data_IF_470261803967
#
_entry.id   IF_470261803967
#
_cell.length_a   1.000
_cell.length_b   1.000
_cell.length_c   1.000
_cell.angle_alpha   90.00
_cell.angle_beta   90.00
_cell.angle_gamma   90.00
#
_symmetry.space_group_name_H-M   'P 1'
#
loop_
_entity.id
_entity.type
_entity.pdbx_description
1 polymer ?
#
# COMPACT_ATOMS: atom_id res chain seq x y z
N UNK A 1 -7.56 31.53 53.59
CA UNK A 1 -6.24 32.36 52.75
C UNK A 1 -6.76 31.85 51.20
N UNK A 2 -7.38 32.01 50.73
CA UNK A 2 -7.59 32.14 49.52
C UNK A 2 -6.43 32.73 48.63
N UNK A 3 -5.64 32.10 47.89
CA UNK A 3 -4.66 32.72 46.58
C UNK A 3 -5.57 32.96 45.62
N UNK A 4 -5.71 33.87 44.97
CA UNK A 4 -6.11 34.36 44.06
C UNK A 4 -4.82 34.95 42.81
N UNK A 5 -4.40 33.88 42.00
CA UNK A 5 -3.36 34.30 41.12
C UNK A 5 -4.73 34.74 39.74
N UNK A 6 -4.24 36.42 40.30
CA UNK A 6 -5.12 37.02 39.39
C UNK A 6 -4.27 36.67 37.76
N UNK A 7 -4.57 36.06 36.47
CA UNK A 7 -4.04 36.23 35.23
C UNK A 7 -4.91 37.67 34.05
N UNK A 8 -3.65 38.76 34.24
CA UNK A 8 -3.59 39.89 33.82
C UNK A 8 -4.15 39.85 32.60
N UNK A 9 -4.78 39.25 32.10
CA UNK A 9 -5.01 39.60 30.68
C UNK A 9 -6.57 39.22 30.29
N UNK A 10 -7.21 40.48 30.64
CA UNK A 10 -8.59 40.99 30.29
C UNK A 10 -9.63 40.11 29.20
N UNK A 11 -9.02 39.38 28.97
CA UNK A 11 -9.81 37.77 28.26
C UNK A 11 -10.41 36.97 28.78
N UNK A 12 -12.05 36.77 28.79
CA UNK A 12 -13.11 36.07 29.37
C UNK A 12 -12.56 34.97 29.17
N UNK A 13 -12.63 34.09 29.26
CA UNK A 13 -12.33 32.27 28.75
C UNK A 13 -13.56 31.98 28.17
N UNK A 14 -13.44 31.69 27.04
CA UNK A 14 -14.24 31.45 25.78
C UNK A 14 -14.57 30.19 26.27
N UNK A 15 -16.56 30.66 27.04
CA UNK A 15 -17.09 29.31 27.10
C UNK A 15 -17.43 28.25 25.69
N UNK A 16 -16.98 27.77 25.04
CA UNK A 16 -17.40 27.08 23.85
C UNK A 16 -18.40 26.24 23.84
N UNK A 17 -19.32 26.37 24.59
CA UNK A 17 -20.85 25.36 24.71
C UNK A 17 -20.20 24.36 24.51
N UNK A 18 -19.33 23.59 25.04
CA UNK A 18 -19.24 22.21 24.79
C UNK A 18 -19.77 20.77 25.29
N UNK A 19 -21.06 21.42 26.05
CA UNK A 19 -22.16 20.22 26.36
C UNK A 19 -23.18 20.14 25.30
N UNK A 20 -23.73 21.63 24.80
CA UNK A 20 -24.41 21.20 23.50
C UNK A 20 -23.80 20.83 22.57
N UNK A 21 -23.10 20.82 22.00
CA UNK A 21 -22.32 20.56 20.64
C UNK A 21 -21.97 19.04 20.87
N UNK A 22 -21.84 18.42 22.12
CA UNK A 22 -21.58 16.90 22.58
C UNK A 22 -22.80 16.29 22.35
N UNK A 23 -23.76 17.01 23.35
CA UNK A 23 -25.18 16.03 22.38
C UNK A 23 -25.31 16.18 21.47
N UNK A 24 -25.61 17.68 20.67
CA UNK A 24 -25.91 17.19 19.38
C UNK A 24 -24.97 15.95 18.45
N UNK A 25 -23.71 15.98 18.63
CA UNK A 25 -23.30 14.81 18.00
C UNK A 25 -23.38 13.65 18.45
N UNK A 26 -23.82 13.38 19.85
CA UNK A 26 -24.36 12.49 20.48
C UNK A 26 -25.63 11.70 19.33
N UNK A 27 -26.64 12.72 19.71
CA UNK A 27 -27.91 13.01 18.50
C UNK A 27 -27.40 12.37 17.28
N UNK A 28 -26.49 12.72 16.65
CA UNK A 28 -25.82 12.67 15.33
C UNK A 28 -25.38 11.16 14.99
N UNK A 29 -24.51 10.90 16.32
CA UNK A 29 -23.95 9.33 15.77
C UNK A 29 -24.81 8.32 16.17
N UNK A 30 -25.95 8.73 17.58
CA UNK A 30 -26.43 7.73 17.36
C UNK A 30 -27.92 7.67 17.12
N UNK A 31 -28.43 8.44 16.75
CA UNK A 31 -29.86 8.25 16.10
C UNK A 31 -29.81 8.96 14.71
N UNK A 32 -29.54 10.54 14.57
CA UNK A 32 -30.04 10.88 13.09
C UNK A 32 -28.83 9.97 12.06
N UNK A 33 -27.74 10.02 11.97
CA UNK A 33 -26.76 9.17 11.21
C UNK A 33 -26.77 7.97 11.55
N UNK A 34 -26.76 6.97 12.40
CA UNK A 34 -26.83 5.87 13.10
C UNK A 34 -25.64 4.99 12.69
N UNK A 35 -24.49 5.79 13.14
CA UNK A 35 -23.04 5.13 12.16
C UNK A 35 -22.70 4.17 13.07
N UNK A 36 -23.16 3.31 13.79
CA UNK A 36 -22.73 2.13 14.68
C UNK A 36 -23.29 0.69 13.61
N UNK A 37 -22.38 0.19 13.39
CA UNK A 37 -23.01 -1.46 13.05
C UNK A 37 -23.43 -2.24 13.72
N UNK A 38 -24.75 -2.44 13.79
CA UNK A 38 -25.02 -3.38 14.60
C UNK A 38 -25.40 -3.23 16.56
N UNK A 39 -25.36 -1.63 16.40
CA UNK A 39 -24.89 -0.88 17.40
C UNK A 39 -24.12 -1.01 18.86
N UNK A 40 -23.10 -1.28 18.11
CA UNK A 40 -21.43 -1.53 18.69
C UNK A 40 -20.59 -0.70 18.16
N UNK A 41 -19.60 -0.34 19.27
CA UNK A 41 -18.29 0.43 18.67
C UNK A 41 -17.49 -0.71 17.71
N UNK A 42 -17.08 -0.57 16.90
CA UNK A 42 -16.00 -1.23 15.94
C UNK A 42 -14.54 -0.79 16.94
N UNK A 43 -13.72 -1.83 17.13
CA UNK A 43 -12.31 -1.92 16.77
C UNK A 43 -11.68 -2.26 15.76
N UNK A 44 -11.10 -0.92 15.04
CA UNK A 44 -11.12 -1.03 13.84
C UNK A 44 -9.22 -0.47 13.40
N UNK A 45 -9.14 -1.06 12.95
CA UNK A 45 -7.42 -1.54 12.10
C UNK A 45 -6.74 0.22 12.72
N UNK A 46 -5.36 0.50 12.69
CA UNK A 46 -4.98 1.46 13.39
C UNK A 46 -4.14 1.76 12.30
N UNK A 47 -4.36 2.96 11.73
CA UNK A 47 -3.32 3.40 10.82
C UNK A 47 -1.60 3.24 11.17
N UNK A 48 -2.07 4.39 12.58
CA UNK A 48 -0.49 4.58 13.59
C UNK A 48 0.18 3.23 13.67
N UNK A 49 -0.79 2.12 13.84
CA UNK A 49 -0.23 0.83 14.62
C UNK A 49 0.69 -0.10 13.10
N UNK A 50 -0.04 0.21 12.21
CA UNK A 50 0.43 -0.35 10.91
C UNK A 50 1.46 0.52 10.32
N UNK A 51 1.69 2.04 10.72
CA UNK A 51 3.19 2.40 10.58
C UNK A 51 4.06 1.92 11.12
N UNK A 52 3.92 1.61 12.14
CA UNK A 52 4.94 1.29 13.22
C UNK A 52 5.36 -0.43 12.89
N UNK A 53 4.22 -1.45 12.69
CA UNK A 53 4.50 -2.69 11.80
C UNK A 53 5.25 -2.51 11.00
N UNK A 54 4.82 -1.76 9.57
CA UNK A 54 6.20 -1.90 8.60
C UNK A 54 7.42 -1.26 8.78
N UNK A 55 7.56 -0.42 9.34
CA UNK A 55 8.69 -0.03 9.79
C UNK A 55 9.66 -1.28 10.94
N UNK A 56 9.06 -1.98 11.75
CA UNK A 56 9.57 -2.93 12.36
C UNK A 56 9.84 -4.22 11.04
N UNK A 57 8.62 -4.48 10.43
CA UNK A 57 9.05 -5.38 9.70
C UNK A 57 10.11 -5.21 8.40
N UNK A 58 10.42 -3.28 8.09
CA UNK A 58 11.34 -2.80 7.26
C UNK A 58 12.77 -3.44 8.21
N UNK A 59 12.67 -2.71 9.46
CA UNK A 59 13.85 -2.98 10.06
C UNK A 59 14.51 -5.14 10.21
N UNK A 60 13.48 -5.28 10.67
CA UNK A 60 13.93 -6.58 10.46
C UNK A 60 14.32 -7.46 9.21
N UNK A 61 13.91 -6.99 7.92
CA UNK A 61 14.33 -7.33 6.39
C UNK A 61 15.73 -6.31 6.14
N UNK A 62 15.95 -5.54 6.01
CA UNK A 62 17.16 -4.64 6.40
C UNK A 62 17.56 -3.72 7.40
N UNK A 63 18.17 -4.86 8.63
CA UNK A 63 18.56 -3.87 9.66
C UNK A 63 19.74 -3.11 9.74
N UNK A 64 20.73 -3.19 8.78
CA UNK A 64 21.57 -2.22 8.29
C UNK A 64 21.09 -1.07 8.07
N UNK A 65 19.87 -0.61 7.54
CA UNK A 65 19.67 0.21 6.91
C UNK A 65 18.35 0.63 7.59
N UNK A 66 17.64 0.09 8.56
CA UNK A 66 16.22 0.55 8.62
C UNK A 66 16.29 0.11 10.58
N UNK A 67 17.50 -0.55 10.53
CA UNK A 67 17.29 -1.31 12.18
C UNK A 67 18.09 0.70 12.99
N UNK A 68 18.74 -0.15 13.66
CA UNK A 68 19.71 0.40 15.12
C UNK A 68 21.24 1.43 14.28
N UNK A 69 21.58 2.49 14.66
CA UNK A 69 22.80 2.76 13.93
C UNK A 69 24.04 1.96 14.86
N UNK A 70 24.14 1.12 15.49
CA UNK A 70 25.17 0.72 16.32
C UNK A 70 24.63 -0.70 16.45
N UNK A 71 24.26 -1.54 15.31
CA UNK A 71 23.91 -3.04 15.37
C UNK A 71 25.58 -3.43 15.11
N UNK A 72 25.90 -4.25 15.62
CA UNK A 72 27.38 -5.07 15.10
C UNK A 72 26.79 -6.64 14.52
N UNK A 73 27.71 -7.40 14.35
CA UNK A 73 27.82 -9.08 13.88
C UNK A 73 27.10 -9.74 14.83
N UNK A 74 27.71 -9.85 16.24
CA UNK A 74 27.21 -9.90 17.48
C UNK A 74 25.84 -9.54 17.98
N UNK A 75 24.90 -8.50 17.47
CA UNK A 75 24.29 -8.23 18.37
C UNK A 75 22.79 -8.24 17.23
N UNK A 76 23.14 -8.29 16.45
CA UNK A 76 22.48 -8.17 14.82
C UNK A 76 21.03 -9.19 14.92
N UNK A 77 21.55 -10.46 15.52
CA UNK A 77 20.65 -11.54 15.32
C UNK A 77 19.55 -11.66 16.42
N UNK A 78 20.14 -10.81 17.53
CA UNK A 78 19.09 -10.23 18.83
C UNK A 78 17.85 -9.41 18.82
N UNK A 79 18.57 -8.35 18.03
CA UNK A 79 17.83 -7.11 16.91
C UNK A 79 16.94 -7.94 16.65
N UNK A 80 17.09 -8.42 15.69
CA UNK A 80 16.02 -9.28 14.35
C UNK A 80 15.16 -9.65 15.00
N UNK A 81 15.43 -11.06 16.15
CA UNK A 81 14.32 -11.64 17.08
C UNK A 81 13.47 -10.79 17.73
N UNK A 82 14.03 -9.82 18.29
CA UNK A 82 13.46 -8.99 19.73
C UNK A 82 12.45 -8.22 18.25
N UNK A 83 12.15 -7.60 17.67
CA UNK A 83 12.11 -6.72 16.50
C UNK A 83 10.68 -7.39 16.15
N UNK A 84 11.15 -8.55 15.47
CA UNK A 84 10.69 -9.73 14.44
C UNK A 84 9.25 -10.23 15.45
N UNK A 85 9.30 -10.49 16.36
CA UNK A 85 8.47 -10.89 17.73
C UNK A 85 7.39 -9.35 18.37
N UNK A 86 8.03 -8.57 18.56
CA UNK A 86 7.24 -7.23 18.94
C UNK A 86 6.09 -6.98 17.82
N UNK A 87 6.97 -7.01 16.48
CA UNK A 87 5.82 -6.81 15.24
C UNK A 87 5.24 -7.58 14.87
N UNK A 88 5.00 -8.70 14.87
CA UNK A 88 4.06 -10.06 14.20
C UNK A 88 3.20 -9.84 15.36
N UNK A 89 3.61 -9.91 17.07
CA UNK A 89 2.50 -9.67 17.69
C UNK A 89 1.50 -8.21 17.76
N UNK A 90 2.03 -7.58 17.53
CA UNK A 90 1.28 -5.90 16.59
C UNK A 90 0.25 -6.29 15.52
N UNK A 91 1.01 -6.92 14.71
CA UNK A 91 0.14 -7.56 13.50
C UNK A 91 -0.87 -8.43 13.59
N UNK A 92 -0.44 -9.08 14.69
CA UNK A 92 -1.33 -9.89 14.83
C UNK A 92 -3.05 -9.85 15.17
N UNK A 93 -2.84 -8.77 16.20
CA UNK A 93 -3.68 -7.80 17.05
C UNK A 93 -4.85 -6.71 15.93
N UNK A 94 -3.74 -6.30 14.94
CA UNK A 94 -4.44 -5.58 13.24
C UNK A 94 -4.83 -6.68 12.61
N UNK A 95 -4.77 -8.05 12.35
CA UNK A 95 -5.41 -8.35 11.66
C UNK A 95 -6.21 -8.93 12.22
N UNK A 96 -6.70 -9.32 13.58
CA UNK A 96 -7.80 -9.76 14.29
C UNK A 96 -8.77 -8.65 13.92
N UNK A 97 -8.53 -7.46 14.12
CA UNK A 97 -9.27 -6.42 14.17
C UNK A 97 -9.99 -6.13 12.43
N UNK A 98 -8.88 -6.19 11.49
CA UNK A 98 -9.26 -6.29 10.10
C UNK A 98 -10.43 -7.42 9.83
N UNK A 99 -10.07 -8.87 10.37
CA UNK A 99 -11.43 -9.80 10.33
C UNK A 99 -12.65 -9.34 10.71
N UNK A 100 -12.66 -8.90 11.81
CA UNK A 100 -13.58 -8.31 12.76
C UNK A 100 -14.63 -7.51 11.62
N UNK A 101 -13.79 -6.50 11.10
CA UNK A 101 -14.30 -5.57 10.43
C UNK A 101 -14.78 -5.76 9.06
N UNK A 102 -14.23 -7.08 8.49
CA UNK A 102 -15.18 -7.39 6.94
C UNK A 102 -15.46 -8.77 7.52
N UNK A 103 -16.16 -8.81 8.80
CA UNK A 103 -17.10 -9.23 9.05
C UNK A 103 -18.86 -8.97 8.55
N UNK A 104 -19.37 -9.80 7.49
CA UNK A 104 -20.43 -8.86 6.90
C UNK A 104 -22.41 -9.30 7.19
N UNK A 105 -21.74 -10.50 8.05
CA UNK A 105 -23.17 -11.35 8.70
C UNK A 105 -22.99 -11.38 10.13
N UNK A 106 -22.78 -12.24 10.81
CA UNK A 106 -22.63 -12.48 12.49
C UNK A 106 -20.89 -12.42 12.71
N UNK A 107 -20.47 -11.43 13.58
CA UNK A 107 -18.92 -11.42 13.75
C UNK A 107 -19.26 -12.54 14.80
N UNK A 108 -17.77 -12.95 13.71
CA UNK A 108 -17.42 -14.74 14.85
C UNK A 108 -16.89 -13.85 16.08
N UNK A 109 -16.65 -15.19 17.13
CA UNK A 109 -16.35 -15.57 18.12
C UNK A 109 -14.96 -15.06 18.51
N UNK A 110 -14.74 -14.35 19.30
CA UNK A 110 -13.24 -13.28 19.69
C UNK A 110 -12.24 -14.52 19.01
N UNK A 111 -12.43 -15.71 20.17
CA UNK A 111 -11.16 -17.34 19.75
C UNK A 111 -10.93 -17.55 18.69
N UNK A 112 -12.19 -17.26 17.70
CA UNK A 112 -12.09 -17.96 16.21
C UNK A 112 -11.39 -16.88 15.48
N UNK A 113 -11.11 -15.42 15.44
CA UNK A 113 -10.99 -14.65 15.03
C UNK A 113 -9.24 -14.29 15.76
N UNK A 114 -9.17 -14.74 16.90
CA UNK A 114 -7.57 -14.52 17.42
C UNK A 114 -6.54 -15.69 16.52
N UNK A 115 -7.45 -16.93 16.46
CA UNK A 115 -6.94 -18.54 16.11
C UNK A 115 -6.66 -18.21 14.42
N UNK A 116 -7.60 -17.36 13.87
CA UNK A 116 -7.67 -17.00 12.40
C UNK A 116 -6.37 -15.97 12.15
N UNK A 117 -6.35 -15.05 12.96
CA UNK A 117 -5.13 -14.02 13.20
C UNK A 117 -4.02 -14.77 13.04
N UNK A 118 -3.94 -15.33 13.93
CA UNK A 118 -2.42 -16.11 14.36
C UNK A 118 -1.59 -17.24 13.36
N UNK A 119 -2.89 -17.67 12.75
CA UNK A 119 -2.82 -18.50 11.48
C UNK A 119 -2.13 -17.79 10.49
N UNK A 120 -2.77 -16.65 9.88
CA UNK A 120 -2.43 -15.40 9.08
C UNK A 120 -1.13 -15.12 9.58
N UNK A 121 -1.06 -14.10 10.41
CA UNK A 121 0.45 -13.72 10.55
C UNK A 121 1.79 -14.97 10.77
N UNK A 122 1.44 -15.96 10.91
CA UNK A 122 2.39 -17.09 11.10
C UNK A 122 2.94 -17.39 10.05
N UNK A 123 1.78 -16.93 8.73
CA UNK A 123 2.19 -17.59 7.19
C UNK A 123 2.59 -16.53 7.04
N UNK A 124 1.65 -15.39 7.43
CA UNK A 124 2.98 -13.88 6.91
C UNK A 124 4.43 -14.46 7.45
N UNK A 125 4.86 -14.51 8.24
CA UNK A 125 6.08 -14.43 9.02
C UNK A 125 6.89 -15.24 8.33
N UNK A 126 6.29 -16.29 7.70
CA UNK A 126 7.23 -17.48 7.07
C UNK A 126 7.74 -17.03 5.66
N UNK A 127 6.72 -16.25 4.77
CA UNK A 127 6.77 -15.38 3.73
C UNK A 127 8.02 -14.41 3.95
N UNK A 128 8.43 -13.63 5.03
CA UNK A 128 9.19 -12.67 5.12
C UNK A 128 10.70 -12.80 3.86
N UNK A 129 10.83 -13.95 4.38
CA UNK A 129 12.23 -14.58 3.61
C UNK A 129 12.77 -14.41 2.17
N UNK A 130 10.92 -14.73 1.35
CA UNK A 130 10.80 -15.05 0.30
C UNK A 130 10.45 -13.16 -0.42
N UNK A 131 9.62 -12.19 0.67
CA UNK A 131 9.37 -11.08 0.33
C UNK A 131 10.56 -10.49 -0.03
N UNK A 132 11.95 -10.79 0.91
CA UNK A 132 13.29 -9.89 0.80
C UNK A 132 13.67 -10.11 -0.01
N UNK A 133 13.54 -11.62 -0.73
CA UNK A 133 14.81 -11.98 -1.94
C UNK A 133 14.00 -11.12 -2.85
N UNK A 134 12.52 -10.63 -3.26
CA UNK A 134 11.76 -9.71 -4.33
C UNK A 134 12.30 -8.67 -4.37
N UNK A 135 12.24 -7.47 -2.77
CA UNK A 135 12.69 -6.31 -2.33
C UNK A 135 14.48 -6.06 -2.96
N UNK A 136 15.00 -7.06 -2.52
CA UNK A 136 16.27 -7.16 -3.15
C UNK A 136 16.19 -6.95 -4.71
N UNK A 137 15.77 -7.99 -5.24
CA UNK A 137 15.76 -7.98 -6.57
C UNK A 137 15.16 -6.32 -7.60
N UNK A 138 14.54 -5.66 -6.51
CA UNK A 138 13.76 -4.80 -6.99
C UNK A 138 14.78 -3.63 -6.68
N UNK A 139 15.65 -3.89 -5.92
CA UNK A 139 16.57 -2.42 -5.29
C UNK A 139 17.79 -2.99 -6.41
N UNK A 140 18.20 -3.54 -6.94
CA UNK A 140 19.48 -3.94 -7.98
C UNK A 140 18.62 -3.54 -9.28
N UNK A 141 17.21 -3.75 -8.88
CA UNK A 141 17.02 -3.37 -10.79
C UNK A 141 16.75 -1.55 -10.97
N UNK A 142 16.40 -0.96 -9.27
CA UNK A 142 16.61 0.23 -9.51
C UNK A 142 18.01 0.67 -9.69
N UNK A 143 18.91 0.24 -8.99
CA UNK A 143 20.32 0.67 -9.03
C UNK A 143 20.85 0.36 -10.48
N UNK A 144 20.60 -0.56 -10.99
CA UNK A 144 20.57 -0.59 -12.65
C UNK A 144 20.10 0.11 -13.40
N UNK A 145 19.18 1.02 -13.26
CA UNK A 145 17.89 1.61 -14.01
C UNK A 145 18.12 2.94 -14.00
N UNK A 146 18.57 3.88 -12.78
CA UNK A 146 19.05 4.84 -12.92
C UNK A 146 20.22 5.20 -12.66
N UNK A 147 21.11 5.93 -13.66
CA UNK A 147 22.52 6.43 -13.93
C UNK A 147 22.84 7.05 -12.64
N UNK A 148 21.99 7.86 -12.35
CA UNK A 148 22.24 8.95 -11.13
C UNK A 148 22.13 8.10 -9.69
N UNK A 149 21.47 7.19 -9.47
CA UNK A 149 21.91 6.05 -8.16
C UNK A 149 23.72 5.94 -8.45
N UNK A 150 23.76 6.64 -6.43
CA UNK A 150 25.41 6.67 -6.12
C UNK A 150 25.34 5.43 -5.51
N UNK A 151 24.38 4.74 -4.72
CA UNK A 151 24.34 3.24 -3.82
C UNK A 151 22.86 2.69 -3.17
N UNK A 152 23.33 1.64 -3.34
CA UNK A 152 21.99 0.51 -2.58
C UNK A 152 21.38 1.29 -1.43
N UNK A 153 22.13 1.73 -0.46
CA UNK A 153 21.68 2.47 0.33
C UNK A 153 20.70 3.77 0.23
N UNK A 154 21.29 4.29 -0.52
CA UNK A 154 20.42 5.72 -0.82
C UNK A 154 19.04 5.45 -1.40
N UNK A 155 19.43 4.48 -2.61
CA UNK A 155 17.79 4.03 -2.86
C UNK A 155 17.12 3.49 -2.02
N UNK A 156 17.39 2.77 -0.93
CA UNK A 156 16.76 1.96 -0.01
C UNK A 156 15.96 3.55 0.73
N UNK A 157 16.90 4.13 1.28
CA UNK A 157 16.39 5.53 2.24
C UNK A 157 15.37 6.34 1.32
N UNK A 158 15.73 6.53 0.64
CA UNK A 158 15.04 8.34 -0.21
C UNK A 158 14.04 8.04 -1.89
N UNK A 159 14.33 6.94 -2.11
CA UNK A 159 13.71 6.27 -3.40
C UNK A 159 12.40 6.11 -3.37
N UNK A 160 11.15 6.70 -3.14
CA UNK A 160 9.60 6.92 -3.63
C UNK A 160 9.57 5.16 -4.62
N UNK A 161 10.22 5.15 -5.54
CA UNK A 161 9.68 3.86 -5.96
C UNK A 161 9.72 2.53 -5.23
N UNK A 162 11.05 2.56 -4.44
CA UNK A 162 11.54 1.71 -3.70
C UNK A 162 11.00 2.04 -2.54
N UNK A 163 10.34 2.59 -1.92
CA UNK A 163 9.73 2.56 -0.42
C UNK A 163 7.95 2.12 -1.08
N UNK A 164 7.61 2.77 -1.88
CA UNK A 164 5.78 1.75 -2.39
C UNK A 164 6.10 0.35 -2.24
N UNK A 165 6.71 0.05 -3.42
CA UNK A 165 7.29 -1.53 -3.38
C UNK A 165 7.32 -2.29 -2.55
N UNK A 166 7.84 -1.59 -1.20
CA UNK A 166 8.34 -2.02 -0.09
C UNK A 166 6.56 -2.36 0.76
N UNK A 167 6.36 -1.22 0.90
CA UNK A 167 4.50 -1.72 1.06
C UNK A 167 3.70 -2.44 0.22
N UNK A 168 4.01 -2.53 -0.98
CA UNK A 168 3.42 -3.41 -1.63
C UNK A 168 2.93 -4.76 -1.36
N UNK A 169 4.63 -5.17 -1.56
CA UNK A 169 4.91 -6.19 -1.42
C UNK A 169 4.48 -7.02 -0.12
N UNK A 170 4.62 -6.57 0.69
CA UNK A 170 4.10 -6.66 2.57
C UNK A 170 2.48 -6.93 1.85
N UNK A 171 1.80 -6.15 1.70
CA UNK A 171 0.35 -5.86 1.65
C UNK A 171 -0.12 -7.14 1.06
N UNK A 172 0.31 -7.08 -0.49
CA UNK A 172 0.24 -8.28 -1.77
C UNK A 172 0.32 -9.68 -0.89
N UNK A 173 1.01 -9.99 0.43
CA UNK A 173 1.30 -11.23 1.34
C UNK A 173 -0.45 -11.06 1.66
N UNK A 174 -0.11 -10.22 2.84
CA UNK A 174 -0.99 -10.12 3.24
C UNK A 174 -2.78 -10.60 2.42
N UNK A 175 -3.02 -9.54 1.89
CA UNK A 175 -4.25 -9.69 0.46
C UNK A 175 -4.28 -10.92 0.32
N UNK A 176 -3.30 -11.95 -0.17
CA UNK A 176 -3.29 -13.43 -0.72
C UNK A 176 -3.35 -14.52 0.56
N UNK A 177 -3.23 -13.62 1.80
CA UNK A 177 -3.36 -14.48 3.03
C UNK A 177 -4.87 -14.18 3.54
N UNK A 178 -5.67 -13.21 2.69
CA UNK A 178 -7.35 -13.57 3.59
C UNK A 178 -7.23 -11.96 4.15
N UNK A 179 -6.47 -11.01 4.00
CA UNK A 179 -6.52 -9.78 4.87
C UNK A 179 -6.53 -9.00 4.31
N UNK A 180 -7.78 -8.40 3.26
CA UNK A 180 -7.48 -7.61 1.78
C UNK A 180 -7.73 -6.04 2.81
N UNK A 181 -8.93 -5.91 3.84
CA UNK A 181 -9.01 -4.65 4.13
C UNK A 181 -7.37 -4.48 4.63
N UNK A 182 -6.74 -4.60 5.37
CA UNK A 182 -5.28 -4.70 5.86
C UNK A 182 -4.18 -3.97 5.10
N UNK A 183 -4.55 -5.09 4.10
CA UNK A 183 -3.34 -4.90 2.85
C UNK A 183 -3.96 -3.29 1.95
N UNK A 184 -5.06 -3.47 1.87
CA UNK A 184 -5.41 -2.27 1.48
C UNK A 184 -4.87 -0.77 1.95
N UNK A 185 -4.93 -1.13 3.45
CA UNK A 185 -4.47 0.11 4.49
C UNK A 185 -2.87 0.40 4.31
N UNK A 186 -2.27 -0.58 4.33
CA UNK A 186 -0.93 -0.58 4.16
C UNK A 186 -0.69 -0.11 2.96
N UNK A 187 -1.22 -0.31 1.76
CA UNK A 187 -1.02 -0.20 0.29
C UNK A 187 -1.30 1.61 0.19
N UNK A 188 -2.49 1.52 0.46
CA UNK A 188 -2.17 3.12 1.20
C UNK A 188 -1.87 3.99 1.63
N UNK A 189 -1.18 3.66 3.18
CA UNK A 189 -0.13 4.56 3.75
C UNK A 189 0.90 4.36 2.47
N UNK A 190 1.22 3.74 2.06
CA UNK A 190 2.86 3.65 1.34
C UNK A 190 2.64 4.83 -0.18
N UNK A 191 1.15 4.87 -0.26
CA UNK A 191 0.42 5.94 -1.60
C UNK A 191 0.68 7.23 -0.34
N UNK A 192 0.04 7.29 0.10
CA UNK A 192 0.28 8.53 1.06
C UNK A 192 1.99 9.29 1.24
N UNK A 193 2.74 8.66 1.22
CA UNK A 193 4.73 8.84 1.45
C UNK A 193 4.97 8.73 -0.23
N UNK A 194 4.19 8.30 -0.70
CA UNK A 194 5.12 8.30 -1.97
C UNK A 194 4.34 9.02 -3.33
N UNK A 195 3.09 9.35 -3.37
CA UNK A 195 2.41 9.79 -4.70
C UNK A 195 1.97 8.31 -5.69
N UNK A 196 2.63 7.03 -5.03
CA UNK A 196 2.30 5.90 -5.54
C UNK A 196 1.54 5.27 -5.38
N UNK A 197 -0.15 5.05 -6.39
CA UNK A 197 -1.31 3.88 -5.48
C UNK A 197 -1.25 2.54 -6.53
N UNK A 198 -0.76 1.67 -5.56
CA UNK A 198 -0.57 -0.03 -5.69
C UNK A 198 -1.82 -0.66 -4.95
N UNK A 199 -2.67 -0.88 -5.71
CA UNK A 199 -3.71 -2.05 -5.38
C UNK A 199 -2.74 -3.09 -5.11
N UNK A 200 -3.49 -3.63 -3.42
CA UNK A 200 -2.40 -5.02 -3.18
C UNK A 200 -3.28 -6.03 -3.38
N UNK A 201 -3.74 -6.56 -4.60
CA UNK A 201 -3.98 -7.65 -5.54
C UNK A 201 -3.67 -7.53 -6.56
N UNK A 202 -2.99 -6.23 -7.00
CA UNK A 202 -2.04 -6.53 -8.30
C UNK A 202 -1.28 -7.77 -8.37
N UNK A 203 -0.51 -8.30 -9.04
CA UNK A 203 0.35 -9.28 -9.36
C UNK A 203 1.70 -8.68 -9.99
N UNK A 204 3.23 -8.21 -9.53
CA UNK A 204 3.87 -7.86 -10.05
C UNK A 204 5.05 -8.36 -9.47
N UNK A 205 5.94 -9.23 -10.87
CA UNK A 205 7.02 -9.79 -10.79
C UNK A 205 8.25 -9.56 -9.80
N UNK A 206 9.45 -9.80 -9.80
CA UNK A 206 10.75 -9.35 -9.38
C UNK A 206 11.44 -8.42 -10.68
N UNK A 207 12.29 -7.78 -10.15
CA UNK A 207 13.17 -6.82 -10.56
C UNK A 207 12.35 -5.94 -10.95
N UNK A 208 11.38 -5.25 -10.00
CA UNK A 208 10.64 -3.65 -10.66
C UNK A 208 11.08 -2.48 -10.08
N UNK A 209 10.60 -1.80 -11.05
CA UNK A 209 11.34 -0.31 -10.85
C UNK A 209 10.51 0.98 -11.40
N UNK A 210 10.08 1.63 -10.05
CA UNK A 210 9.30 2.40 -10.35
C UNK A 210 10.42 4.14 -10.36
N UNK A 211 10.83 4.73 -11.70
CA UNK A 211 11.56 5.84 -11.48
C UNK A 211 10.68 7.20 -11.13
N UNK A 212 11.10 8.01 -10.63
CA UNK A 212 10.69 9.05 -10.06
C UNK A 212 8.95 9.00 -9.28
N UNK A 213 8.13 8.31 -9.73
CA UNK A 213 6.54 7.27 -9.20
C UNK A 213 5.84 8.18 -9.54
N UNK A 214 5.28 9.40 -8.47
CA UNK A 214 4.73 9.96 -8.39
C UNK A 214 3.08 10.44 -9.19
N UNK A 215 2.52 9.96 -8.68
CA UNK A 215 0.73 9.77 -9.49
C UNK A 215 1.03 8.37 -10.40
N UNK A 216 1.62 7.19 -10.19
CA UNK A 216 1.41 6.05 -11.10
C UNK A 216 0.23 5.02 -10.19
N UNK A 217 -0.34 4.56 -10.70
CA UNK A 217 -1.82 3.86 -10.23
C UNK A 217 -1.93 2.36 -10.69
N UNK A 218 -1.59 1.85 -10.31
CA UNK A 218 -1.59 0.49 -10.53
C UNK A 218 -2.74 -0.56 -9.91
N UNK A 219 -3.48 -1.05 -10.91
CA UNK A 219 -5.35 -1.75 -10.63
C UNK A 219 -5.02 -2.47 -10.34
N UNK A 220 -6.38 -3.40 -9.55
CA UNK A 220 -5.97 -4.55 -8.36
C UNK A 220 -5.90 -5.61 -9.36
N UNK A 221 -6.24 -5.66 -10.37
CA UNK A 221 -6.00 -7.08 -11.73
C UNK A 221 -5.13 -7.28 -12.72
N UNK A 222 -4.21 -5.81 -12.60
CA UNK A 222 -3.14 -5.62 -12.90
C UNK A 222 -1.99 -7.31 -12.98
N UNK A 223 -1.38 -7.44 -13.93
CA UNK A 223 -0.26 -8.44 -13.51
C UNK A 223 0.62 -7.99 -14.96
N UNK A 224 2.05 -7.67 -13.61
CA UNK A 224 3.11 -7.15 -14.70
C UNK A 224 4.67 -8.48 -14.15
N UNK A 225 5.01 -8.49 -15.02
CA UNK A 225 6.32 -9.73 -15.30
C UNK A 225 7.09 -9.04 -14.82
N UNK A 226 8.32 -9.54 -14.86
CA UNK A 226 9.88 -9.52 -14.55
C UNK A 226 10.45 -8.21 -15.06
N UNK A 227 10.92 -7.15 -14.28
CA UNK A 227 11.88 -6.18 -15.00
C UNK A 227 11.36 -5.30 -15.93
N UNK A 228 9.99 -4.84 -15.57
CA UNK A 228 8.81 -4.11 -15.76
C UNK A 228 9.45 -2.72 -14.92
N UNK A 229 9.70 -1.61 -15.96
CA UNK A 229 9.93 0.05 -15.80
C UNK A 229 8.68 0.96 -15.49
N UNK A 230 8.49 1.23 -15.26
CA UNK A 230 7.47 2.35 -15.15
C UNK A 230 8.08 3.96 -14.44
N UNK A 231 7.54 4.95 -15.10
CA UNK A 231 7.56 6.47 -14.87
C UNK A 231 6.66 7.19 -14.16
N UNK A 232 6.93 8.10 -13.56
CA UNK A 232 6.06 9.11 -13.37
C UNK A 232 4.63 9.50 -14.10
N UNK A 233 2.87 9.39 -13.33
CA UNK A 233 2.12 9.22 -13.92
C UNK A 233 1.71 8.24 -14.75
N UNK A 234 2.24 6.99 -14.69
CA UNK A 234 2.24 6.01 -15.16
C UNK A 234 0.61 5.36 -14.57
N UNK A 235 -0.23 5.33 -16.04
CA UNK A 235 -1.80 4.21 -15.31
C UNK A 235 -2.31 3.17 -15.95
N UNK A 236 -1.72 1.84 -15.16
CA UNK A 236 -2.30 1.31 -15.37
C UNK A 236 -3.78 0.80 -15.04
N UNK A 237 -4.93 1.16 -15.63
CA UNK A 237 -6.28 1.11 -15.07
C UNK A 237 -7.20 0.02 -16.21
N UNK A 238 -8.81 0.33 -15.28
CA UNK A 238 -10.00 -0.14 -16.13
C UNK A 238 -10.39 1.07 -17.14
N UNK A 239 -10.63 0.21 -18.17
CA UNK A 239 -11.67 1.06 -19.36
C UNK A 239 -12.99 1.30 -19.14
N UNK A 240 -13.87 0.07 -18.37
CA UNK A 240 -15.07 -0.11 -18.36
C UNK A 240 -15.20 -0.99 -17.06
N UNK A 241 -16.20 -0.80 -16.88
CA UNK A 241 -16.30 -1.48 -15.01
C UNK A 241 -17.94 -2.08 -15.30
N UNK A 242 -17.57 -3.76 -15.85
CA UNK A 242 -18.52 -5.01 -15.80
C UNK A 242 -20.03 -4.52 -14.99
N UNK A 243 -21.29 -4.36 -15.37
CA UNK A 243 -22.41 -4.42 -14.42
C UNK A 243 -23.47 -5.67 -14.85
N UNK A 244 -23.50 -5.82 -14.05
CA UNK A 244 -24.76 -7.52 -14.12
C UNK A 244 -26.45 -6.50 -14.52
N UNK A 245 -27.01 -7.80 -14.85
CA UNK A 245 -28.65 -7.76 -15.76
C UNK A 245 -29.26 -5.79 -14.44
N UNK A 246 -28.61 -5.97 -13.47
CA UNK A 246 -29.36 -4.79 -12.26
C UNK A 246 -28.55 -3.81 -12.21
N UNK A 247 -27.45 -3.01 -13.03
CA UNK A 247 -26.40 -2.31 -13.31
C UNK A 247 -25.32 -2.83 -11.98
N UNK A 248 -25.25 -3.55 -11.19
CA UNK A 248 -24.40 -3.55 -10.15
C UNK A 248 -23.06 -3.98 -10.72
N UNK A 249 -22.37 -3.25 -9.68
CA UNK A 249 -20.76 -3.61 -10.69
C UNK A 249 -20.32 -4.90 -10.43
N UNK A 250 -19.71 -5.72 -11.26
CA UNK A 250 -19.18 -7.17 -11.20
C UNK A 250 -17.84 -7.26 -10.32
N UNK A 251 -17.53 -7.49 -9.37
CA UNK A 251 -16.24 -7.47 -8.49
C UNK A 251 -15.35 -8.48 -8.95
N UNK A 252 -14.27 -8.64 -8.89
CA UNK A 252 -13.06 -9.22 -8.85
C UNK A 252 -13.05 -9.81 -10.72
N UNK A 253 -13.44 -9.19 -11.56
CA UNK A 253 -13.76 -9.75 -12.72
C UNK A 253 -11.87 -9.13 -13.55
N UNK A 254 -11.15 -9.85 -13.89
CA UNK A 254 -9.95 -9.21 -14.71
C UNK A 254 -9.93 -7.87 -15.55
N UNK A 255 -9.69 -7.26 -14.95
CA UNK A 255 -10.12 -5.33 -16.26
C UNK A 255 -8.97 -4.51 -16.24
N UNK A 256 -7.55 -5.13 -15.54
CA UNK A 256 -6.38 -4.00 -15.85
C UNK A 256 -5.60 -4.94 -16.64
N UNK A 257 -4.69 -4.33 -17.02
CA UNK A 257 -3.39 -4.43 -18.36
C UNK A 257 -2.49 -5.73 -17.85
N UNK A 258 -2.32 -6.53 -18.66
CA UNK A 258 -0.86 -7.59 -18.83
C UNK A 258 0.22 -6.76 -19.47
N UNK A 259 1.21 -6.44 -18.25
CA UNK A 259 2.47 -6.33 -18.73
C UNK A 259 3.48 -7.24 -18.73
N UNK A 260 4.05 -7.31 -19.58
CA UNK A 260 5.11 -8.54 -19.86
C UNK A 260 6.13 -8.24 -19.52
N UNK A 261 7.17 -9.15 -19.41
CA UNK A 261 8.62 -9.37 -19.16
C UNK A 261 9.42 -7.95 -19.96
N UNK A 262 10.30 -7.57 -18.74
CA UNK A 262 11.35 -6.22 -19.23
C UNK A 262 10.17 -5.05 -20.09
N UNK A 263 8.90 -5.07 -20.14
CA UNK A 263 8.55 -3.65 -20.61
C UNK A 263 8.95 -2.25 -20.11
N UNK A 264 9.34 -1.01 -20.93
CA UNK A 264 9.65 0.61 -20.06
C UNK A 264 8.21 0.89 -20.58
N UNK A 265 7.49 1.11 -19.43
CA UNK A 265 6.55 2.67 -19.80
C UNK A 265 6.96 3.64 -19.06
N UNK A 266 6.97 4.91 -20.46
CA UNK A 266 7.38 6.38 -20.04
C UNK A 266 6.38 6.91 -19.21
N UNK A 267 6.85 8.32 -18.81
CA UNK A 267 5.63 9.52 -17.96
C UNK A 267 4.83 9.91 -18.44
N UNK A 268 3.52 9.55 -17.72
CA UNK A 268 2.23 10.23 -18.24
C UNK A 268 1.39 8.98 -19.32
N UNK A 269 1.96 7.96 -19.36
CA UNK A 269 1.59 6.52 -20.24
C UNK A 269 0.29 6.10 -19.71
N UNK A 270 -0.73 6.00 -20.37
CA UNK A 270 -2.66 5.85 -19.94
C UNK A 270 -2.72 4.07 -20.67
N UNK A 271 -2.96 3.31 -19.60
CA UNK A 271 -2.92 2.20 -20.51
C UNK A 271 -4.35 1.53 -19.90
N UNK A 272 -5.15 1.39 -20.23
CA UNK A 272 -6.60 0.99 -19.54
C UNK A 272 -7.41 -0.42 -20.31
N UNK A 273 -7.99 -1.19 -19.98
CA UNK A 273 -8.33 -2.35 -20.08
C UNK A 273 -7.53 -3.36 -19.43
N UNK A 274 -8.47 -4.88 -19.95
CA UNK A 274 -7.30 -5.94 -20.24
C UNK A 274 -6.89 -6.34 -21.65
N UNK A 275 -5.79 -5.64 -21.80
CA UNK A 275 -5.12 -5.40 -22.97
C UNK A 275 -3.59 -6.22 -22.34
N UNK A 276 -2.64 -6.68 -23.57
CA UNK A 276 -1.20 -6.92 -23.29
C UNK A 276 -0.24 -5.96 -23.60
N UNK A 277 0.31 -5.36 -23.09
CA UNK A 277 1.73 -5.09 -23.08
C UNK A 277 2.73 -5.89 -23.49
N UNK A 278 3.35 -6.67 -24.55
CA UNK A 278 4.22 -7.54 -24.72
C UNK A 278 5.69 -7.72 -24.08
N UNK A 279 6.12 -8.25 -24.38
CA UNK A 279 7.85 -8.62 -23.89
C UNK A 279 8.61 -7.36 -24.54
N UNK A 280 9.66 -6.87 -23.85
CA UNK A 280 10.62 -6.04 -24.23
C UNK A 280 10.33 -4.96 -24.90
N UNK A 281 8.90 -4.46 -25.21
CA UNK A 281 7.78 -3.35 -25.62
C UNK A 281 8.30 -1.90 -24.98
N UNK A 282 8.58 -0.91 -25.52
CA UNK A 282 8.70 0.32 -25.18
C UNK A 282 7.19 1.16 -25.40
N UNK A 283 6.18 1.53 -24.39
CA UNK A 283 5.56 2.57 -24.64
C UNK A 283 5.76 4.10 -24.06
N UNK A 284 6.01 4.64 -24.72
CA UNK A 284 6.28 6.49 -25.65
C UNK A 284 5.80 7.20 -24.14
N UNK A 285 5.87 8.24 -23.83
CA UNK A 285 5.43 9.19 -22.58
C UNK A 285 4.42 9.80 -23.06
N UNK A 286 3.07 9.87 -22.35
CA UNK A 286 1.82 10.35 -22.68
C UNK A 286 1.28 9.59 -23.90
N UNK A 287 1.30 8.17 -24.01
CA UNK A 287 0.90 7.58 -24.44
C UNK A 287 -0.62 6.96 -24.03
N UNK A 288 -1.63 7.14 -24.77
CA UNK A 288 -2.90 6.35 -24.68
C UNK A 288 -3.20 4.64 -25.18
N UNK A 289 -3.45 3.84 -24.90
CA UNK A 289 -3.24 2.55 -24.63
C UNK A 289 -4.90 1.91 -24.79
N UNK A 290 -5.62 1.08 -25.46
CA UNK A 290 -6.79 0.57 -25.28
C UNK A 290 -6.87 -0.67 -26.16
N UNK A 291 -5.43 -0.48 -26.77
CA UNK A 291 -5.55 -1.92 -27.46
C UNK A 291 -4.22 -3.05 -26.78
N UNK A 292 -3.98 -4.15 -27.64
CA UNK A 292 -2.41 -4.86 -27.19
C UNK A 292 -1.93 -4.28 -28.01
N UNK A 293 -0.09 -4.69 -27.84
CA UNK A 293 0.72 -4.19 -28.36
C UNK A 293 1.75 -5.76 -28.27
N UNK A 294 2.47 -6.62 -29.70
CA UNK A 294 3.16 -7.21 -29.78
C UNK A 294 4.48 -7.23 -28.76
N UNK A 295 5.28 -8.30 -28.56
CA UNK A 295 6.48 -8.10 -27.87
C UNK A 295 7.41 -7.18 -29.30
N UNK A 296 8.54 -6.52 -28.13
CA UNK A 296 9.45 -5.90 -28.75
C UNK A 296 8.98 -4.59 -29.50
N UNK A 297 7.88 -4.15 -29.31
CA UNK A 297 7.01 -2.96 -29.70
C UNK A 297 7.70 -1.72 -29.34
N UNK A 298 7.63 -0.47 -30.21
CA UNK A 298 8.19 0.84 -29.86
C UNK A 298 6.57 2.09 -30.49
N UNK A 299 6.36 2.05 -29.39
CA UNK A 299 4.87 2.60 -29.35
C UNK A 299 5.40 4.41 -28.92
N UNK A 300 4.88 5.52 -29.57
CA UNK A 300 5.43 6.73 -29.61
C UNK A 300 3.65 7.13 -29.74
N UNK A 301 3.98 8.25 -29.09
CA UNK A 301 2.83 9.60 -29.66
C UNK A 301 2.99 9.77 -30.85
N UNK A 302 1.85 10.51 -31.77
CA UNK A 302 1.86 10.90 -33.36
C UNK A 302 3.20 12.41 -33.32
N UNK A 303 3.10 12.16 -34.33
CA UNK A 303 3.84 13.57 -34.40
C UNK A 303 2.93 14.85 -34.47
N UNK A 304 3.38 15.93 -33.88
CA UNK A 304 2.99 16.84 -34.16
C UNK A 304 2.91 17.49 -35.73
N UNK A 305 1.79 18.02 -36.00
CA UNK A 305 2.27 18.90 -37.64
C UNK A 305 2.05 20.31 -36.95
N UNK A 306 3.15 21.45 -37.57
CA UNK A 306 2.85 22.37 -37.34
C UNK A 306 2.92 23.24 -38.69
N UNK A 307 1.80 23.45 -39.12
CA UNK A 307 1.76 24.24 -40.54
C UNK A 307 2.01 25.35 -40.05
#
# INVERSE_FOLDING_TARGET
MTIDTFDATGVKPSHWNLASVIEQLRVSREATHNIRHQGRVRELPSREALQIIVNGLSAVLFPTHYGRPNLTDESIDYFVGDTLNTTLNRLTEQVRRGLQFSATEEVPDDAVLTQQAHAITREFAANLPAIRALLVSDVHAAFSGDPAATSVAEIMLCYPGTIAILYYRLAHCLHRLGSPFLARLISDIGHSLTGIDIHPGAQIGGSFFIDHGTGVVIGETAILGQRVRLYQHVTLGAKRFPADDQGVLIKGVPRHPVVEDDVVIYAGATILGRITIGAGSTIGGNVWLTQSVAPNSNVSQAQMRND
#
